data_IF_924781362782
#
_entry.id   IF_924781362782
#
_cell.length_a   1.000
_cell.length_b   1.000
_cell.length_c   1.000
_cell.angle_alpha   90.00
_cell.angle_beta   90.00
_cell.angle_gamma   90.00
#
_symmetry.space_group_name_H-M   'P 1'
#
loop_
_entity.id
_entity.type
_entity.pdbx_description
1 polymer ?
#
# COMPACT_ATOMS: atom_id res chain seq x y z
N UNK A 1 -5.82 -14.99 3.97
CA UNK A 1 -5.61 -14.33 2.72
C UNK A 1 -5.77 -14.68 1.36
N UNK A 2 -6.26 -14.16 0.57
CA UNK A 2 -6.44 -14.25 -0.91
C UNK A 2 -5.32 -14.47 -1.71
N UNK A 3 -5.17 -15.02 -3.18
CA UNK A 3 -3.68 -14.43 -3.81
C UNK A 3 -4.12 -14.16 -4.76
N UNK A 4 -4.02 -13.13 -5.70
CA UNK A 4 -4.18 -12.43 -6.86
C UNK A 4 -3.31 -12.46 -8.22
N UNK A 5 -3.80 -12.95 -9.16
CA UNK A 5 -3.26 -13.24 -10.32
C UNK A 5 -3.33 -11.55 -11.17
N UNK A 6 -2.36 -10.87 -12.33
CA UNK A 6 -3.09 -10.20 -13.10
C UNK A 6 -1.97 -10.49 -14.54
N UNK A 7 -1.89 -9.55 -15.16
CA UNK A 7 -1.19 -10.33 -16.69
C UNK A 7 0.49 -10.35 -15.94
N UNK A 8 1.12 -9.73 -15.17
CA UNK A 8 2.31 -9.68 -15.08
C UNK A 8 2.71 -10.20 -13.81
N UNK A 9 1.71 -9.86 -12.66
CA UNK A 9 2.46 -10.34 -10.71
C UNK A 9 1.52 -10.91 -10.06
N UNK A 10 1.94 -11.41 -9.89
CA UNK A 10 1.43 -12.22 -8.53
C UNK A 10 1.26 -11.55 -7.11
N UNK A 11 0.20 -11.45 -6.36
CA UNK A 11 -0.10 -10.71 -5.11
C UNK A 11 -0.27 -11.66 -4.45
N UNK A 12 0.48 -12.12 -3.33
CA UNK A 12 0.50 -13.21 -2.58
C UNK A 12 0.48 -12.55 -1.02
N UNK A 13 0.42 -13.85 0.14
CA UNK A 13 0.78 -14.04 1.18
C UNK A 13 2.28 -13.45 1.31
N UNK A 14 2.72 -12.74 2.37
CA UNK A 14 4.19 -12.75 2.87
C UNK A 14 4.86 -14.17 3.43
N UNK A 15 5.78 -14.17 3.13
CA UNK A 15 6.44 -15.31 3.79
C UNK A 15 8.04 -15.11 4.77
N UNK A 16 8.47 -16.18 5.57
CA UNK A 16 9.59 -15.60 6.26
C UNK A 16 10.59 -15.54 5.48
N UNK A 17 10.86 -16.34 4.02
CA UNK A 17 11.91 -16.35 3.14
C UNK A 17 11.72 -14.42 2.32
N UNK A 18 10.93 -13.47 2.63
CA UNK A 18 10.71 -12.57 1.55
C UNK A 18 11.56 -11.28 3.14
N UNK A 19 12.32 -11.76 4.00
CA UNK A 19 12.53 -10.59 5.46
C UNK A 19 14.31 -9.68 4.45
N UNK A 20 14.63 -9.96 3.33
CA UNK A 20 15.59 -9.63 3.46
C UNK A 20 15.14 -8.57 2.00
N UNK A 21 14.18 -9.02 1.24
CA UNK A 21 13.80 -8.05 0.73
C UNK A 21 13.08 -6.61 1.43
N UNK A 22 12.17 -6.86 2.36
CA UNK A 22 11.54 -5.96 3.40
C UNK A 22 12.91 -5.28 3.94
N UNK A 23 13.69 -5.56 4.16
CA UNK A 23 14.52 -4.85 4.70
C UNK A 23 15.52 -4.03 3.67
N UNK A 24 15.47 -4.68 2.62
CA UNK A 24 15.78 -3.56 1.44
C UNK A 24 15.04 -2.60 1.55
N UNK A 25 13.91 -3.34 0.84
CA UNK A 25 13.07 -2.00 0.56
C UNK A 25 12.45 -0.99 1.51
N UNK A 26 12.58 -1.10 2.79
CA UNK A 26 12.57 -0.20 3.91
C UNK A 26 13.81 0.14 4.80
N UNK A 27 14.88 -0.05 4.11
CA UNK A 27 16.21 0.56 4.32
C UNK A 27 16.48 1.67 3.41
N UNK A 28 15.37 1.87 2.33
CA UNK A 28 15.98 3.12 1.15
C UNK A 28 15.44 3.91 1.49
N UNK A 29 16.13 5.66 1.72
CA UNK A 29 15.46 6.76 2.22
C UNK A 29 14.03 7.12 0.95
N UNK A 30 14.48 6.72 -0.06
CA UNK A 30 13.82 7.40 -1.53
C UNK A 30 12.32 6.44 -1.79
N UNK A 31 12.13 4.99 -0.72
CA UNK A 31 10.63 4.63 -0.69
C UNK A 31 10.32 4.97 1.35
N UNK A 32 11.01 5.15 1.73
CA UNK A 32 10.72 5.79 3.47
C UNK A 32 10.09 7.32 3.64
N UNK A 33 10.98 8.46 2.66
CA UNK A 33 10.61 9.51 2.85
C UNK A 33 9.15 9.68 2.81
N UNK A 34 8.21 9.29 2.25
CA UNK A 34 7.08 9.65 2.09
C UNK A 34 5.93 8.72 3.15
N UNK A 35 6.72 7.78 3.71
CA UNK A 35 5.72 6.93 4.24
C UNK A 35 5.60 7.35 5.97
N UNK A 36 4.68 7.55 6.84
CA UNK A 36 4.05 8.04 8.15
C UNK A 36 4.32 9.30 8.37
N UNK A 37 4.02 9.49 9.38
CA UNK A 37 4.23 11.50 9.92
C UNK A 37 5.40 11.80 10.20
N UNK A 38 6.18 10.73 10.52
CA UNK A 38 7.82 11.04 10.92
C UNK A 38 8.69 9.84 10.04
N UNK A 39 9.23 10.18 8.76
CA UNK A 39 9.49 9.31 8.24
C UNK A 39 11.25 8.51 8.78
N UNK A 40 11.34 7.31 8.68
CA UNK A 40 12.35 6.83 9.11
C UNK A 40 12.94 5.88 8.85
N UNK A 41 14.07 5.17 7.92
CA UNK A 41 14.20 3.70 7.28
C UNK A 41 14.55 2.78 8.70
N UNK A 42 14.06 1.75 7.93
CA UNK A 42 14.82 0.48 8.34
C UNK A 42 15.96 0.81 8.81
N UNK A 43 16.58 -0.05 10.43
CA UNK A 43 17.97 0.22 11.07
C UNK A 43 18.49 -1.30 10.82
N UNK A 44 17.74 -2.15 11.12
CA UNK A 44 18.07 -3.77 11.16
C UNK A 44 16.97 -4.41 11.08
N UNK A 45 17.57 -5.67 10.58
CA UNK A 45 17.47 -7.01 9.54
C UNK A 45 15.70 -7.68 10.35
N UNK A 46 15.94 -7.14 12.02
CA UNK A 46 15.35 -8.01 12.66
C UNK A 46 13.85 -6.76 12.39
N UNK A 47 13.78 -5.52 12.53
CA UNK A 47 12.60 -4.82 12.02
C UNK A 47 11.84 -5.35 10.89
N UNK A 48 12.34 -5.76 9.92
CA UNK A 48 11.73 -6.46 8.77
C UNK A 48 11.07 -7.69 9.24
N UNK A 49 11.77 -8.97 10.05
CA UNK A 49 11.20 -9.94 10.16
C UNK A 49 10.00 -9.66 11.32
N UNK A 50 10.10 -8.90 12.33
CA UNK A 50 8.85 -8.21 12.85
C UNK A 50 7.68 -7.84 12.50
N UNK A 51 8.66 -6.72 11.06
CA UNK A 51 7.07 -6.67 10.66
C UNK A 51 6.56 -7.98 9.50
N UNK A 52 6.88 -8.59 8.94
CA UNK A 52 6.81 -10.09 8.64
C UNK A 52 5.94 -10.45 9.13
N UNK A 53 6.55 -10.96 10.48
CA UNK A 53 5.46 -11.50 11.51
C UNK A 53 4.01 -10.99 11.44
N UNK A 54 3.89 -9.64 11.95
CA UNK A 54 2.94 -8.86 11.91
C UNK A 54 1.62 -8.95 10.38
N UNK A 55 2.33 -8.86 9.70
CA UNK A 55 1.91 -8.71 8.09
C UNK A 55 1.13 -10.08 7.95
N UNK A 56 1.61 -11.34 8.75
CA UNK A 56 1.19 -12.53 8.35
C UNK A 56 0.23 -12.78 9.71
N UNK A 57 0.29 -12.18 10.66
CA UNK A 57 -1.05 -12.74 11.42
C UNK A 57 -1.86 -11.82 11.59
N UNK A 58 -1.80 -10.89 10.55
CA UNK A 58 -3.11 -9.90 10.09
C UNK A 58 -4.03 -10.81 9.16
N UNK A 59 -5.32 -11.29 9.55
CA UNK A 59 -6.36 -12.03 9.54
C UNK A 59 -7.42 -11.30 9.27
N UNK A 60 -8.19 -11.03 7.96
CA UNK A 60 -9.09 -10.35 7.60
C UNK A 60 -10.00 -10.31 5.92
N UNK A 61 -11.49 -10.60 5.90
CA UNK A 61 -11.73 -10.81 4.73
C UNK A 61 -11.90 -10.48 3.91
N UNK A 62 -11.91 -8.96 3.71
CA UNK A 62 -11.37 -7.82 2.96
C UNK A 62 -10.18 -7.26 2.84
N UNK A 63 -9.60 -7.38 4.03
CA UNK A 63 -8.32 -6.30 3.84
C UNK A 63 -6.46 -7.27 3.93
N UNK A 64 -5.72 -6.72 3.08
CA UNK A 64 -4.90 -7.47 3.78
C UNK A 64 -3.49 -6.71 3.51
N UNK A 65 -1.96 -7.40 3.05
CA UNK A 65 -1.26 -6.73 2.74
C UNK A 65 -0.47 -7.53 1.60
N UNK A 66 -0.35 -7.78 0.78
CA UNK A 66 0.13 -8.82 -0.17
C UNK A 66 1.95 -8.25 -0.72
N UNK A 67 2.74 -9.11 -0.90
CA UNK A 67 3.68 -8.84 -1.60
C UNK A 67 3.27 -9.26 -2.89
N UNK A 68 4.00 -8.31 -3.71
CA UNK A 68 3.81 -8.29 -5.12
C UNK A 68 4.97 -8.60 -5.94
N UNK A 69 4.93 -9.88 -6.70
CA UNK A 69 6.12 -10.60 -7.36
C UNK A 69 5.90 -10.35 -8.67
N UNK A 70 6.82 -10.15 -9.26
CA UNK A 70 6.80 -10.22 -11.11
C UNK A 70 6.59 -12.51 -10.93
N UNK A 71 5.56 -12.53 -12.06
CA UNK A 71 5.34 -13.73 -12.62
C UNK A 71 6.39 -14.53 -13.33
N UNK A 72 7.33 -13.63 -14.12
CA UNK A 72 8.23 -14.47 -15.49
C UNK A 72 9.60 -14.63 -14.40
N UNK A 73 10.20 -13.73 -13.45
CA UNK A 73 11.31 -13.94 -12.81
C UNK A 73 11.17 -14.69 -11.84
N UNK A 74 9.87 -14.44 -10.73
CA UNK A 74 9.67 -14.83 -9.07
C UNK A 74 10.38 -13.24 -8.18
N UNK A 75 10.69 -12.49 -9.02
CA UNK A 75 11.37 -11.37 -8.07
C UNK A 75 10.37 -10.45 -7.13
N UNK A 76 10.59 -9.64 -6.66
CA UNK A 76 9.80 -9.32 -5.52
C UNK A 76 9.89 -8.07 -5.72
N UNK A 77 8.93 -6.97 -5.89
CA UNK A 77 8.99 -5.55 -6.67
C UNK A 77 8.22 -4.54 -5.15
N UNK A 78 7.53 -5.48 -4.68
CA UNK A 78 7.00 -4.39 -3.74
C UNK A 78 5.84 -4.81 -2.91
N UNK A 79 4.82 -3.84 -2.45
CA UNK A 79 3.65 -4.45 -1.59
C UNK A 79 2.66 -3.70 -1.78
N UNK A 80 0.87 -4.08 -1.82
CA UNK A 80 0.23 -3.95 -1.69
C UNK A 80 -0.31 -3.30 -0.34
N UNK A 81 -1.01 -2.46 0.23
CA UNK A 81 -1.43 -2.24 1.45
C UNK A 81 -2.71 -2.10 1.29
N UNK A 82 -4.22 -2.56 1.81
CA UNK A 82 -5.66 -3.00 2.12
C UNK A 82 -5.86 -2.52 3.64
N UNK A 83 -6.29 -1.22 4.06
CA UNK A 83 -6.53 -1.65 5.60
C UNK A 83 -7.67 -0.77 5.55
N UNK A 84 -8.15 -0.42 6.78
CA UNK A 84 -8.52 0.49 7.52
C UNK A 84 -7.79 1.84 7.82
N UNK A 85 -8.00 3.24 7.26
CA UNK A 85 -6.92 4.28 7.38
C UNK A 85 -7.14 4.80 8.95
N UNK A 86 -5.91 4.89 9.11
CA UNK A 86 -6.21 5.73 10.51
C UNK A 86 -6.27 7.55 10.64
N UNK A 87 -7.72 7.29 11.43
CA UNK A 87 -7.78 8.73 11.59
C UNK A 87 -6.85 9.99 12.37
N UNK A 88 -6.67 11.33 11.96
CA UNK A 88 -6.20 11.74 12.86
C UNK A 88 -6.76 12.17 13.94
N UNK A 89 -6.24 12.86 15.25
CA UNK A 89 -6.34 13.11 16.31
C UNK A 89 -6.02 12.16 17.82
N UNK A 90 -5.64 11.11 17.22
CA UNK A 90 -4.94 10.49 18.79
C UNK A 90 -4.04 10.27 18.38
N UNK A 91 -2.70 9.82 19.26
CA UNK A 91 -1.72 9.01 19.64
C UNK A 91 -1.47 8.24 20.40
N UNK A 92 -1.28 6.88 19.65
CA UNK A 92 -1.33 6.53 18.26
C UNK A 92 -2.60 6.62 18.00
N UNK A 93 -2.40 7.07 16.43
CA UNK A 93 -3.84 7.57 15.45
C UNK A 93 -4.76 5.98 15.42
N UNK A 94 -6.30 5.90 15.60
CA UNK A 94 -7.15 4.82 15.85
C UNK A 94 -7.48 4.58 14.33
N UNK A 95 -7.97 3.44 13.66
CA UNK A 95 -8.48 3.44 12.56
C UNK A 95 -9.60 3.79 12.38
N UNK A 96 -9.97 4.42 10.83
CA UNK A 96 -11.22 4.76 10.58
C UNK A 96 -12.25 3.85 10.02
N UNK A 97 -13.60 4.18 9.58
CA UNK A 97 -14.17 3.90 9.01
C UNK A 97 -14.00 3.95 7.45
N UNK A 98 -13.02 3.91 6.84
CA UNK A 98 -12.57 4.19 5.31
C UNK A 98 -11.91 3.13 5.72
N UNK A 99 -11.79 2.67 4.26
CA UNK A 99 -10.75 1.62 3.16
C UNK A 99 -9.90 2.48 2.80
N UNK A 100 -8.43 2.49 2.72
CA UNK A 100 -7.08 2.67 2.05
C UNK A 100 -6.95 1.89 1.84
N UNK A 101 -6.11 2.15 0.26
CA UNK A 101 -5.01 1.22 -0.63
C UNK A 101 -3.90 2.29 -0.73
N UNK A 102 -2.89 1.45 -0.56
CA UNK A 102 -1.46 2.25 -0.73
C UNK A 102 -0.53 0.99 -1.02
N UNK A 103 0.31 1.44 -1.57
CA UNK A 103 1.73 0.97 -2.11
C UNK A 103 3.02 1.35 -1.88
N UNK A 104 4.27 0.21 -1.82
CA UNK A 104 5.09 0.48 -1.67
C UNK A 104 6.21 -0.24 -2.39
N UNK A 105 6.80 0.05 -3.46
CA UNK A 105 7.85 -0.30 -4.69
C UNK A 105 9.50 -0.63 -4.63
N UNK A 106 10.33 -1.46 -4.75
CA UNK A 106 11.15 -0.95 -4.76
C UNK A 106 11.76 -0.43 -5.92
N UNK A 107 12.69 0.79 -5.75
CA UNK A 107 13.06 1.74 -7.05
C UNK A 107 13.25 0.99 -8.37
N UNK A 108 13.99 -0.19 -8.39
CA UNK A 108 14.45 -0.70 -9.47
C UNK A 108 12.51 -1.08 -10.13
N UNK A 109 11.88 -1.46 -9.45
CA UNK A 109 10.09 -1.66 -10.08
C UNK A 109 9.86 -0.31 -10.50
N UNK A 110 9.91 0.85 -10.07
CA UNK A 110 9.65 2.01 -10.85
C UNK A 110 9.09 2.26 -12.39
N UNK A 111 8.17 3.26 -12.91
CA UNK A 111 7.90 3.63 -13.84
C UNK A 111 7.95 2.37 -14.68
N UNK A 112 7.52 1.53 -14.31
CA UNK A 112 7.01 0.23 -15.49
C UNK A 112 6.06 -0.43 -15.17
N UNK A 113 5.06 0.40 -14.47
CA UNK A 113 3.31 0.41 -13.97
C UNK A 113 3.00 -0.88 -13.83
N UNK A 114 3.69 -1.19 -12.54
CA UNK A 114 3.65 -2.33 -11.50
C UNK A 114 2.69 -2.06 -10.36
N UNK A 115 2.97 -0.96 -10.27
CA UNK A 115 1.78 -0.16 -9.04
C UNK A 115 0.75 -0.22 -9.41
N UNK A 116 0.42 0.65 -10.76
CA UNK A 116 -1.06 0.67 -11.15
C UNK A 116 -1.23 -0.48 -11.19
N UNK A 117 -1.03 -1.66 -11.98
CA UNK A 117 -1.34 -3.04 -12.30
C UNK A 117 -1.75 -3.71 -10.94
N UNK A 118 -1.70 -4.07 -9.95
CA UNK A 118 -1.65 -4.10 -8.70
C UNK A 118 -2.56 -3.90 -8.08
N UNK A 119 -2.54 -2.39 -7.71
CA UNK A 119 -3.74 -1.63 -7.22
C UNK A 119 -4.88 -1.66 -7.60
N UNK A 120 -5.07 -1.76 -9.73
CA UNK A 120 -6.20 -1.98 -10.20
C UNK A 120 -6.93 -3.14 -9.39
N UNK A 121 -6.13 -4.51 -9.41
CA UNK A 121 -6.61 -5.72 -9.10
C UNK A 121 -6.88 -5.43 -7.60
N UNK A 122 -6.28 -4.57 -6.83
CA UNK A 122 -6.88 -5.02 -5.21
C UNK A 122 -8.07 -3.94 -5.18
N UNK A 123 -8.07 -2.74 -5.89
CA UNK A 123 -9.81 -1.80 -6.15
C UNK A 123 -10.57 -2.58 -6.48
N UNK A 124 -10.72 -3.66 -7.53
CA UNK A 124 -11.66 -4.31 -7.77
C UNK A 124 -11.71 -5.42 -7.18
N UNK A 125 -11.47 -5.78 -6.38
CA UNK A 125 -11.33 -6.85 -5.14
C UNK A 125 -12.07 -6.17 -3.98
N UNK A 126 -11.57 -4.81 -3.32
CA UNK A 126 -12.42 -3.90 -2.63
C UNK A 126 -14.03 -4.25 -3.14
N UNK A 127 -14.33 -3.71 -4.77
CA UNK A 127 -15.46 -3.32 -4.72
C UNK A 127 -16.28 -4.98 -5.17
N UNK A 128 -15.57 -5.54 -5.16
CA UNK A 128 -15.93 -7.03 -5.66
C UNK A 128 -16.71 -7.51 -4.15
N UNK A 129 -15.83 -7.34 -2.75
CA UNK A 129 -16.46 -7.61 -1.27
C UNK A 129 -17.65 -6.73 -0.83
N UNK A 130 -17.95 -5.46 -1.93
CA UNK A 130 -19.14 -4.87 -1.68
C UNK A 130 -18.87 -3.33 -1.01
N UNK A 131 -17.41 -2.95 -0.96
CA UNK A 131 -16.71 -1.90 -0.44
C UNK A 131 -17.84 -0.76 -1.42
N UNK A 132 -18.31 0.42 -1.24
CA UNK A 132 -18.65 1.62 -2.14
C UNK A 132 -17.62 2.70 -2.28
N UNK A 133 -16.56 2.80 -1.04
CA UNK A 133 -15.87 3.88 -1.53
C UNK A 133 -14.82 3.21 -0.85
N UNK A 134 -13.29 4.23 -1.70
CA UNK A 134 -12.09 3.41 -1.18
C UNK A 134 -11.21 4.59 -1.33
N UNK A 135 -10.42 5.14 -0.23
CA UNK A 135 -9.54 6.33 -0.33
C UNK A 135 -7.74 5.61 -0.72
N UNK A 136 -6.90 6.22 -1.11
CA UNK A 136 -5.68 6.87 -0.65
C UNK A 136 -5.50 8.01 -0.94
N UNK A 137 -4.40 7.87 0.07
CA UNK A 137 -3.49 9.41 0.60
C UNK A 137 -2.10 9.35 0.38
N UNK A 138 -1.24 10.47 -0.11
CA UNK A 138 0.00 10.59 -0.16
C UNK A 138 0.19 11.78 0.19
N UNK A 139 2.09 11.98 0.64
CA UNK A 139 2.17 13.32 0.79
C UNK A 139 2.52 14.04 -0.46
N UNK A 140 1.92 15.50 -0.28
CA UNK A 140 1.85 16.55 -1.42
C UNK A 140 2.92 16.34 -2.53
N UNK A 141 4.09 16.28 -2.10
CA UNK A 141 5.33 16.21 -2.84
C UNK A 141 5.56 14.71 -3.33
N UNK A 142 5.12 14.55 -2.78
CA UNK A 142 4.77 12.23 -4.02
C UNK A 142 3.94 12.23 -5.25
N UNK A 143 4.52 12.79 -5.93
CA UNK A 143 3.80 13.03 -7.30
C UNK A 143 3.90 11.94 -8.16
N UNK A 144 4.50 10.95 -7.64
CA UNK A 144 4.69 9.49 -8.30
C UNK A 144 3.45 8.61 -8.16
N UNK A 145 3.25 8.30 -6.82
CA UNK A 145 2.10 8.07 -6.60
C UNK A 145 0.79 9.02 -6.67
N UNK A 146 0.71 10.06 -6.69
CA UNK A 146 -0.33 11.03 -7.13
C UNK A 146 -1.08 10.41 -8.69
N UNK A 147 0.38 10.37 -9.60
CA UNK A 147 -0.43 9.68 -11.07
C UNK A 147 -0.13 8.00 -10.91
N UNK A 148 -0.31 7.32 -9.57
CA UNK A 148 -0.61 6.05 -9.76
C UNK A 148 -2.16 6.33 -9.47
N UNK A 149 -2.40 7.24 -8.62
CA UNK A 149 -4.01 7.14 -8.15
C UNK A 149 -5.23 7.55 -9.52
N UNK A 150 -4.61 8.74 -9.93
CA UNK A 150 -5.05 9.22 -10.72
C UNK A 150 -5.27 8.28 -12.50
N UNK A 151 -4.31 7.57 -12.59
CA UNK A 151 -4.22 6.20 -14.03
C UNK A 151 -4.89 4.60 -13.65
N UNK A 152 -5.07 4.73 -12.19
CA UNK A 152 -6.39 3.74 -11.47
C UNK A 152 -7.62 3.86 -11.39
N UNK A 153 -7.83 5.51 -11.57
CA UNK A 153 -9.42 6.06 -12.07
C UNK A 153 -9.88 6.37 -10.50
N UNK A 154 -8.96 6.73 -9.76
CA UNK A 154 -9.03 7.54 -8.42
C UNK A 154 -9.63 9.02 -8.85
N UNK A 155 -10.36 9.52 -8.00
CA UNK A 155 -10.38 10.73 -7.88
C UNK A 155 -9.95 12.40 -7.26
N UNK A 156 -9.20 12.94 -7.50
CA UNK A 156 -8.34 13.72 -6.34
C UNK A 156 -9.71 14.47 -6.01
N UNK A 157 -9.80 14.98 -4.54
CA UNK A 157 -10.65 15.69 -3.59
C UNK A 157 -9.76 16.66 -2.69
N UNK A 158 -8.53 16.65 -3.06
CA UNK A 158 -7.76 18.22 -2.43
C UNK A 158 -6.85 17.55 -1.19
N UNK A 159 -6.66 18.72 -0.43
CA UNK A 159 -5.76 18.56 0.79
C UNK A 159 -6.70 17.99 2.26
N UNK A 160 -6.11 16.99 2.38
CA UNK A 160 -6.72 16.97 4.11
C UNK A 160 -5.64 16.67 4.99
N UNK A 161 -5.85 17.16 5.89
CA UNK A 161 -5.69 16.56 7.39
C UNK A 161 -6.22 15.57 8.59
N UNK A 162 -7.21 14.88 8.04
CA UNK A 162 -8.25 13.76 8.39
C UNK A 162 -7.34 12.09 8.71
N UNK A 163 -6.08 12.29 8.23
CA UNK A 163 -5.44 11.09 8.40
C UNK A 163 -3.98 11.00 8.57
N UNK A 164 -3.26 9.88 9.58
CA UNK A 164 -2.17 9.94 10.13
C UNK A 164 -1.62 10.97 10.73
N UNK A 165 -2.13 11.66 10.84
CA UNK A 165 -1.84 13.29 12.06
C UNK A 165 -1.11 14.10 10.79
N UNK A 166 -1.12 14.19 9.24
CA UNK A 166 -0.51 15.29 8.57
C UNK A 166 -1.20 15.14 7.57
N UNK A 167 -0.54 16.62 7.07
CA UNK A 167 -0.91 17.16 5.57
C UNK A 167 -1.02 16.23 4.52
N UNK A 168 -2.33 15.53 3.41
CA UNK A 168 -1.95 14.69 2.73
C UNK A 168 -2.51 15.02 1.55
N UNK A 169 -2.63 14.87 -0.05
CA UNK A 169 -3.62 14.72 -1.01
C UNK A 169 -4.26 13.42 -0.72
N UNK A 170 -5.81 13.52 -0.52
CA UNK A 170 -6.64 12.88 -0.74
C UNK A 170 -7.43 12.25 -2.44
N UNK A 171 -7.36 10.94 -2.45
CA UNK A 171 -8.02 10.01 -3.49
C UNK A 171 -8.45 9.25 -3.22
N UNK A 172 -9.84 9.38 -4.14
CA UNK A 172 -11.16 8.90 -3.84
C UNK A 172 -11.53 7.87 -5.01
N UNK A 173 -11.60 6.70 -4.53
CA UNK A 173 -12.66 5.40 -5.89
C UNK A 173 -13.58 5.16 -5.12
N UNK A 174 -14.82 5.24 -5.72
CA UNK A 174 -16.25 5.25 -5.41
C UNK A 174 -16.65 4.13 -6.53
N UNK A 175 -17.47 3.46 -6.03
CA UNK A 175 -18.21 2.34 -7.00
C UNK A 175 -19.13 2.74 -7.82
N UNK A 176 -19.12 2.71 -9.23
CA UNK A 176 -20.38 2.93 -10.07
C UNK A 176 -21.47 2.37 -10.42
N UNK A 177 -23.05 3.02 -9.92
CA UNK A 177 -23.97 2.04 -9.73
C UNK A 177 -24.12 1.96 -11.27
#
# INVERSE_FOLDING_TARGET
METFATARLLLRPWTPADVDFVFDLYSRWEVKQFIGAVPRIMESRQEAVDRIEKLRAFDHPVHGFWAVQNKQDGELLGTILFKLIPASGEVPPVPSAETEIGWHFHPDAWGRGYASEAATRVLAHGFEQGLERIVAVTSPDNLASQKVCLRIGMQHRGRTTDFYNTECELFVAEQVS
#
